data_IF_357642488605
#
_entry.id   IF_357642488605
#
_cell.length_a   1.000
_cell.length_b   1.000
_cell.length_c   1.000
_cell.angle_alpha   90.00
_cell.angle_beta   90.00
_cell.angle_gamma   90.00
#
_symmetry.space_group_name_H-M   'P 1'
#
loop_
_entity.id
_entity.type
_entity.pdbx_description
1 polymer ?
#
# COMPACT_ATOMS: atom_id res chain seq x y z
N UNK A 1 26.48 97.33 5.44
CA UNK A 1 26.17 96.06 5.39
C UNK A 1 26.06 95.15 3.95
N UNK A 2 27.42 95.36 3.74
CA UNK A 2 27.83 93.64 2.84
C UNK A 2 28.73 92.78 3.70
N UNK A 3 28.50 92.36 4.88
CA UNK A 3 29.29 91.46 5.81
C UNK A 3 28.36 90.91 5.87
N UNK A 4 26.90 90.84 6.15
CA UNK A 4 25.72 90.15 6.81
C UNK A 4 25.38 89.34 5.51
N UNK A 5 25.92 89.49 4.48
CA UNK A 5 25.03 88.93 3.49
C UNK A 5 26.08 87.42 2.76
N UNK A 6 27.71 87.67 3.04
CA UNK A 6 28.01 86.72 3.38
C UNK A 6 28.25 85.77 4.12
N UNK A 7 27.88 85.95 5.39
CA UNK A 7 27.77 85.04 6.48
C UNK A 7 26.50 83.64 6.09
N UNK A 8 25.94 85.06 6.01
CA UNK A 8 24.11 83.79 5.89
C UNK A 8 24.61 83.35 4.49
N UNK A 9 25.38 83.83 3.24
CA UNK A 9 25.34 82.47 2.55
C UNK A 9 26.30 81.59 2.45
N UNK A 10 27.43 81.47 3.30
CA UNK A 10 28.08 80.82 4.08
C UNK A 10 27.32 79.57 4.71
N UNK A 11 26.73 79.73 5.43
CA UNK A 11 25.77 79.20 6.47
C UNK A 11 24.64 78.47 5.85
N UNK A 12 23.75 78.76 4.36
CA UNK A 12 23.57 78.28 3.47
C UNK A 12 24.23 77.31 3.02
N UNK A 13 25.60 77.02 2.42
CA UNK A 13 26.16 76.29 1.79
C UNK A 13 27.00 75.23 3.07
N UNK A 14 27.24 75.34 4.23
CA UNK A 14 27.38 74.52 5.25
C UNK A 14 26.33 73.36 5.50
N UNK A 15 24.71 74.08 5.07
CA UNK A 15 23.59 73.36 5.26
C UNK A 15 23.53 72.12 4.33
N UNK A 16 23.95 72.59 2.95
CA UNK A 16 23.70 71.89 1.93
C UNK A 16 25.02 70.57 2.70
N UNK A 17 25.94 70.65 2.32
CA UNK A 17 26.72 70.05 3.19
C UNK A 17 27.05 68.66 3.50
N UNK A 18 25.93 68.85 4.65
CA UNK A 18 25.90 68.01 5.91
C UNK A 18 24.49 67.43 5.51
N UNK A 19 23.52 67.21 4.34
CA UNK A 19 23.07 66.18 3.92
C UNK A 19 23.14 65.19 2.91
N UNK A 20 24.43 65.20 2.57
CA UNK A 20 24.82 64.14 1.77
C UNK A 20 25.71 62.58 2.15
N UNK A 21 25.10 62.21 3.18
CA UNK A 21 25.41 61.47 4.59
C UNK A 21 24.59 60.63 4.65
N UNK A 22 22.87 60.53 4.33
CA UNK A 22 21.96 60.11 5.12
C UNK A 22 22.33 58.39 3.67
N UNK A 23 23.36 57.02 4.47
CA UNK A 23 23.17 56.30 3.44
C UNK A 23 21.72 55.89 4.07
N UNK A 24 20.69 55.41 2.92
CA UNK A 24 19.43 54.59 3.15
C UNK A 24 19.71 53.56 3.58
N UNK A 25 19.45 53.50 4.79
CA UNK A 25 19.21 51.68 5.99
C UNK A 25 18.57 50.97 4.51
N UNK A 26 19.46 49.99 3.68
CA UNK A 26 18.68 49.00 3.46
C UNK A 26 17.43 49.02 3.65
N UNK A 27 16.51 48.83 3.41
CA UNK A 27 14.90 48.63 3.35
C UNK A 27 15.05 46.79 3.91
N UNK A 28 14.69 46.97 5.16
CA UNK A 28 14.38 45.59 5.46
C UNK A 28 13.86 44.01 4.41
N UNK A 29 14.23 43.35 4.39
CA UNK A 29 14.28 42.54 3.32
C UNK A 29 12.82 42.33 3.20
N UNK A 30 11.90 42.34 2.28
CA UNK A 30 10.52 41.91 2.06
C UNK A 30 10.21 40.63 2.53
N UNK A 31 9.92 40.19 3.65
CA UNK A 31 9.21 38.99 3.73
C UNK A 31 8.80 38.56 2.88
N UNK A 32 9.11 38.05 1.91
CA UNK A 32 8.25 37.16 0.16
C UNK A 32 7.70 36.23 1.33
N UNK A 33 7.20 35.56 2.18
CA UNK A 33 6.31 34.56 2.23
C UNK A 33 6.70 33.34 2.13
N UNK A 34 6.28 32.47 2.69
CA UNK A 34 6.96 30.64 2.50
C UNK A 34 6.06 30.62 0.63
N UNK A 35 7.54 30.53 -0.12
CA UNK A 35 7.00 29.71 -1.76
C UNK A 35 7.82 28.86 -2.01
N UNK A 36 7.06 27.74 -2.15
CA UNK A 36 7.89 26.63 -3.13
C UNK A 36 7.42 26.61 -4.17
N UNK A 37 8.48 26.45 -5.10
CA UNK A 37 7.73 26.05 -6.49
C UNK A 37 8.34 24.69 -7.10
N UNK A 38 7.76 24.41 -7.92
CA UNK A 38 7.78 22.94 -9.14
C UNK A 38 8.63 21.99 -8.25
N UNK A 39 7.44 22.03 -7.44
CA UNK A 39 6.60 20.65 -6.68
C UNK A 39 6.87 19.58 -7.29
N UNK A 40 6.92 18.34 -7.25
CA UNK A 40 6.37 16.80 -7.82
C UNK A 40 6.41 16.00 -6.51
N UNK A 41 5.42 15.84 -5.96
CA UNK A 41 5.06 14.63 -5.30
C UNK A 41 4.39 13.14 -5.66
N UNK A 42 5.28 11.78 -5.70
CA UNK A 42 5.00 10.73 -6.39
C UNK A 42 3.45 10.58 -5.62
N UNK A 43 2.47 9.47 -6.52
CA UNK A 43 1.42 9.60 -5.94
C UNK A 43 1.25 8.23 -4.95
N UNK A 44 2.36 7.82 -4.92
CA UNK A 44 2.66 6.44 -3.83
C UNK A 44 4.06 6.99 -3.53
N UNK A 45 4.47 6.87 -2.05
CA UNK A 45 6.16 5.97 -1.56
C UNK A 45 5.80 4.52 -0.57
N UNK A 46 6.55 3.98 -1.17
CA UNK A 46 7.32 2.82 0.17
C UNK A 46 8.22 3.10 0.76
N UNK A 47 8.08 3.83 1.97
CA UNK A 47 9.14 3.88 2.86
C UNK A 47 9.26 3.28 4.60
N UNK A 48 10.28 3.08 4.93
CA UNK A 48 10.06 2.34 6.08
C UNK A 48 9.74 3.67 7.44
N UNK A 49 9.55 3.25 8.55
CA UNK A 49 9.56 4.50 9.51
C UNK A 49 11.37 4.95 9.67
N UNK A 50 11.17 6.46 9.83
CA UNK A 50 12.84 6.70 9.50
C UNK A 50 13.61 6.59 8.42
N UNK A 51 13.11 6.08 7.90
CA UNK A 51 13.36 6.01 6.64
C UNK A 51 13.32 7.52 5.74
N UNK A 52 14.38 7.52 4.72
CA UNK A 52 14.38 8.93 4.28
C UNK A 52 13.50 9.45 2.92
N UNK A 53 12.83 10.30 2.65
CA UNK A 53 12.17 10.99 2.00
C UNK A 53 12.57 12.40 1.69
N UNK A 54 12.56 12.40 -0.12
CA UNK A 54 12.71 13.49 -0.74
C UNK A 54 11.76 14.09 -1.54
N UNK A 55 11.43 15.16 -1.01
CA UNK A 55 10.42 15.99 -1.79
C UNK A 55 11.29 17.13 -3.52
N UNK A 56 10.67 17.19 -4.73
CA UNK A 56 11.55 17.82 -5.79
C UNK A 56 10.52 19.27 -5.41
N UNK A 57 11.29 19.87 -5.43
CA UNK A 57 10.84 21.30 -5.43
C UNK A 57 11.90 22.55 -4.60
N UNK A 58 11.73 24.06 -5.35
CA UNK A 58 12.87 24.65 -4.53
C UNK A 58 12.21 25.80 -3.81
N UNK A 59 13.16 26.39 -3.09
CA UNK A 59 12.04 27.34 -1.61
C UNK A 59 12.33 26.42 -0.83
N UNK A 60 12.43 25.24 -0.37
CA UNK A 60 12.87 24.53 1.19
C UNK A 60 14.23 25.04 1.94
N UNK A 61 13.88 24.87 2.74
CA UNK A 61 14.42 25.58 3.83
C UNK A 61 15.08 24.76 4.96
N UNK A 62 16.22 24.64 5.26
CA UNK A 62 16.53 24.10 6.51
C UNK A 62 15.38 24.13 8.18
N UNK A 63 14.65 23.08 8.45
CA UNK A 63 14.06 23.38 9.80
C UNK A 63 12.72 23.33 9.68
N UNK A 64 11.98 23.84 7.83
CA UNK A 64 11.11 23.68 7.39
C UNK A 64 10.33 22.25 7.74
N UNK A 65 9.11 22.29 8.54
CA UNK A 65 8.53 21.38 9.00
C UNK A 65 7.67 20.94 7.77
N UNK A 66 7.54 19.61 7.64
CA UNK A 66 6.76 19.12 6.90
C UNK A 66 5.65 17.92 7.34
N UNK A 67 4.35 18.48 7.33
CA UNK A 67 2.86 18.02 8.02
C UNK A 67 2.01 16.91 7.38
N UNK A 68 1.79 16.16 8.08
CA UNK A 68 1.05 14.98 7.28
C UNK A 68 -0.12 15.17 8.07
N UNK A 69 -1.08 14.83 6.86
CA UNK A 69 -2.78 14.75 8.09
C UNK A 69 -3.59 13.55 7.19
N UNK A 70 -3.81 12.57 7.86
CA UNK A 70 -4.34 11.66 7.38
C UNK A 70 -5.67 11.87 6.28
N UNK A 71 -5.85 11.73 5.54
CA UNK A 71 -6.97 12.26 4.52
C UNK A 71 -8.55 11.45 5.14
N UNK A 72 -8.75 10.58 5.70
CA UNK A 72 -9.69 10.11 6.21
C UNK A 72 -9.67 10.15 8.12
N UNK A 73 -8.87 10.11 8.48
CA UNK A 73 -9.19 11.09 9.70
C UNK A 73 -7.76 12.36 10.18
N UNK A 74 -8.64 13.31 9.98
CA UNK A 74 -8.07 14.86 10.17
C UNK A 74 -7.11 15.07 11.91
N UNK A 75 -7.74 13.93 12.59
CA UNK A 75 -7.10 14.31 13.86
C UNK A 75 -5.53 13.42 13.52
N UNK A 76 -5.17 12.88 13.09
CA UNK A 76 -4.30 12.12 12.71
C UNK A 76 -3.22 12.66 12.11
N UNK A 77 -2.46 13.61 12.72
CA UNK A 77 -1.19 14.27 12.49
C UNK A 77 0.38 13.84 12.89
N UNK A 78 0.82 14.24 11.87
CA UNK A 78 2.05 13.40 11.81
C UNK A 78 3.05 15.25 11.41
N UNK A 79 4.64 15.26 12.08
CA UNK A 79 5.27 16.55 11.31
C UNK A 79 6.73 15.80 11.41
N UNK A 80 7.41 15.90 10.35
CA UNK A 80 8.73 15.94 9.80
C UNK A 80 9.29 17.05 9.80
N UNK A 81 10.87 17.05 9.94
CA UNK A 81 11.34 18.19 9.71
C UNK A 81 12.64 18.24 8.95
N UNK A 82 12.66 19.05 8.07
CA UNK A 82 14.18 18.85 6.47
C UNK A 82 15.22 18.91 7.01
N UNK A 83 15.88 17.65 7.46
CA UNK A 83 17.43 17.55 7.53
C UNK A 83 18.09 18.07 6.24
N UNK A 84 17.75 17.96 5.27
CA UNK A 84 18.97 18.22 3.98
C UNK A 84 18.00 18.97 3.00
N UNK A 85 18.40 20.29 2.81
CA UNK A 85 17.53 20.92 1.61
C UNK A 85 18.98 21.17 -0.07
N UNK A 86 18.68 21.30 -0.99
CA UNK A 86 19.07 21.51 -1.83
C UNK A 86 18.34 22.70 -2.92
N UNK A 87 19.12 23.40 -3.98
CA UNK A 87 17.91 24.42 -4.64
C UNK A 87 16.92 23.73 -5.30
N UNK A 88 16.87 22.50 -5.54
CA UNK A 88 15.75 21.72 -6.17
C UNK A 88 14.70 20.53 -5.16
N UNK A 89 15.72 20.64 -3.86
CA UNK A 89 14.64 19.46 -3.22
C UNK A 89 14.65 19.92 -1.72
N UNK A 90 14.08 19.72 -0.62
CA UNK A 90 13.91 19.23 0.53
C UNK A 90 14.22 17.09 1.44
N UNK A 91 14.74 17.36 2.22
CA UNK A 91 14.72 15.86 2.52
C UNK A 91 14.73 15.83 4.03
N UNK A 92 13.79 14.91 3.99
CA UNK A 92 13.12 14.91 6.04
C UNK A 92 12.93 13.03 6.15
N UNK A 93 13.03 12.36 7.09
CA UNK A 93 12.78 11.35 7.59
C UNK A 93 11.48 10.89 7.78
N UNK A 94 11.19 9.79 7.53
CA UNK A 94 9.51 9.46 7.90
C UNK A 94 9.35 9.50 9.56
N UNK A 95 8.07 10.21 9.54
CA UNK A 95 7.79 10.40 11.18
C UNK A 95 7.42 8.51 11.95
N UNK A 96 7.55 8.53 13.36
CA UNK A 96 7.53 7.89 13.93
C UNK A 96 5.79 7.75 13.89
N UNK A 97 5.16 6.18 14.26
CA UNK A 97 3.90 6.33 14.62
C UNK A 97 2.58 6.46 13.10
N UNK A 98 3.55 6.98 12.50
CA UNK A 98 3.01 7.04 10.86
C UNK A 98 2.67 6.06 10.05
N UNK A 99 1.05 5.70 10.25
CA UNK A 99 0.63 4.45 9.44
C UNK A 99 0.29 4.40 8.02
N UNK A 100 0.08 3.47 6.86
CA UNK A 100 -0.16 3.40 5.70
C UNK A 100 -1.22 4.06 5.24
N UNK A 101 -1.25 5.16 4.59
CA UNK A 101 -2.29 5.63 4.07
C UNK A 101 -2.35 6.55 3.25
N UNK A 102 -3.22 7.79 2.71
CA UNK A 102 -3.35 8.88 2.25
C UNK A 102 -3.50 10.08 2.86
N UNK A 103 -2.09 11.16 2.52
CA UNK A 103 -1.85 12.37 3.46
C UNK A 103 -1.75 13.67 2.57
N UNK A 104 -2.29 14.52 3.14
CA UNK A 104 -1.89 15.31 2.53
C UNK A 104 -1.20 16.19 2.91
N UNK A 105 -0.05 16.70 2.31
CA UNK A 105 1.11 17.47 2.76
C UNK A 105 1.11 18.96 2.96
N UNK A 106 1.78 19.21 4.13
CA UNK A 106 1.84 20.89 3.96
C UNK A 106 3.27 21.10 4.80
N UNK A 107 3.78 22.30 3.97
CA UNK A 107 5.20 22.81 4.45
C UNK A 107 4.54 24.06 5.07
N UNK A 108 5.42 24.42 6.15
CA UNK A 108 5.01 25.45 7.50
C UNK A 108 6.83 25.17 7.47
N UNK A 109 7.07 26.83 7.71
CA UNK A 109 7.78 28.21 8.07
C UNK A 109 7.96 28.89 9.44
N UNK A 110 7.50 29.19 10.47
CA UNK A 110 7.45 30.08 10.98
C UNK A 110 5.65 29.88 11.52
N UNK A 111 5.23 30.79 10.86
CA UNK A 111 3.65 31.24 10.87
C UNK A 111 2.57 31.00 9.62
N UNK A 112 4.16 30.81 8.51
CA UNK A 112 3.63 30.49 6.82
C UNK A 112 3.62 29.20 6.93
N UNK A 113 2.67 28.67 6.00
CA UNK A 113 2.11 27.69 5.40
C UNK A 113 1.79 27.21 4.33
N UNK A 114 1.84 26.29 3.23
CA UNK A 114 1.55 26.04 2.16
C UNK A 114 1.43 24.88 1.89
N UNK A 115 0.35 23.99 1.17
CA UNK A 115 -0.26 22.89 1.20
C UNK A 115 0.73 22.57 -0.30
N UNK A 116 1.43 21.55 -0.70
CA UNK A 116 2.23 20.72 -0.95
C UNK A 116 1.27 19.48 -1.60
N UNK A 117 0.48 18.95 -1.59
CA UNK A 117 -0.42 18.00 -2.30
C UNK A 117 -0.90 16.95 -1.56
N UNK A 118 -1.11 15.92 -2.32
CA UNK A 118 -1.16 14.30 -1.32
C UNK A 118 -0.29 13.51 -1.76
N UNK A 119 -0.59 12.25 -1.04
CA UNK A 119 0.54 11.62 -1.65
C UNK A 119 -0.07 9.62 -0.46
N UNK A 120 0.00 8.73 -1.37
CA UNK A 120 -0.36 7.83 -0.26
C UNK A 120 1.08 6.67 0.06
N UNK A 121 1.11 7.27 1.23
CA UNK A 121 2.26 6.18 1.96
C UNK A 121 2.20 4.47 2.12
N UNK A 122 2.56 4.01 1.43
CA UNK A 122 2.96 2.78 2.21
C UNK A 122 4.05 2.10 3.46
N UNK A 123 4.00 2.45 4.65
CA UNK A 123 4.99 2.16 5.69
C UNK A 123 5.67 0.67 5.51
N UNK A 124 6.68 0.01 5.13
CA UNK A 124 7.30 -0.84 4.73
C UNK A 124 7.77 -1.33 6.24
N UNK A 125 7.93 -2.22 6.40
CA UNK A 125 9.40 -2.80 7.50
C UNK A 125 11.14 -2.38 6.52
N UNK A 126 11.79 -1.87 7.69
CA UNK A 126 12.95 -1.82 7.36
C UNK A 126 14.25 -3.29 7.28
N UNK A 127 13.51 -3.87 6.94
CA UNK A 127 14.28 -5.01 7.20
C UNK A 127 15.17 -5.44 6.00
N UNK A 128 16.60 -5.45 6.17
CA UNK A 128 17.74 -6.77 5.51
C UNK A 128 17.68 -7.60 6.16
N UNK A 129 17.21 -8.45 5.96
CA UNK A 129 16.89 -10.45 6.19
C UNK A 129 18.61 -10.98 5.53
N UNK A 130 19.54 -11.67 6.18
CA UNK A 130 20.52 -11.65 6.30
C UNK A 130 20.20 -13.42 5.42
N UNK A 131 20.94 -13.96 5.02
CA UNK A 131 20.73 -15.64 4.44
C UNK A 131 21.22 -15.99 5.99
N UNK A 132 20.60 -17.46 5.78
CA UNK A 132 20.74 -18.17 6.97
C UNK A 132 20.91 -19.76 6.75
N UNK A 133 22.14 -20.70 6.67
CA UNK A 133 22.36 -22.17 5.92
C UNK A 133 21.08 -23.00 5.94
N UNK A 134 20.86 -23.68 4.96
CA UNK A 134 19.48 -24.51 4.51
C UNK A 134 18.27 -23.69 4.64
N UNK A 135 18.06 -22.59 4.25
CA UNK A 135 17.45 -21.86 4.35
C UNK A 135 16.98 -21.39 3.18
N UNK A 136 16.36 -21.65 1.97
CA UNK A 136 15.80 -21.17 0.78
C UNK A 136 14.62 -19.83 0.42
N UNK A 137 14.17 -19.48 1.37
CA UNK A 137 12.57 -18.90 1.77
C UNK A 137 13.61 -17.83 2.90
N UNK A 138 13.34 -16.88 3.36
CA UNK A 138 12.94 -15.43 4.21
C UNK A 138 11.73 -14.55 3.47
N UNK A 139 11.68 -13.52 4.58
CA UNK A 139 11.17 -12.52 4.72
C UNK A 139 10.31 -12.07 5.92
N UNK A 140 9.85 -10.95 6.05
CA UNK A 140 9.63 -10.52 6.99
C UNK A 140 7.52 -10.03 6.76
N UNK A 141 6.91 -10.31 7.78
CA UNK A 141 5.35 -10.28 8.41
C UNK A 141 5.50 -9.01 8.86
N UNK A 142 4.57 -7.87 8.33
CA UNK A 142 4.55 -6.68 8.87
C UNK A 142 3.35 -6.21 8.86
N UNK A 143 3.45 -5.22 9.43
CA UNK A 143 1.74 -4.08 9.62
C UNK A 143 2.39 -2.60 9.87
N UNK A 144 2.23 -1.43 9.22
CA UNK A 144 2.37 -0.66 9.69
C UNK A 144 4.25 -0.08 9.66
N UNK A 145 5.38 -0.87 9.52
CA UNK A 145 6.27 -1.17 9.42
C UNK A 145 7.10 -2.12 10.99
N UNK A 146 5.67 -2.12 11.83
CA UNK A 146 6.10 -3.04 12.34
C UNK A 146 5.82 -5.00 12.43
N UNK A 147 6.76 -5.44 12.86
CA UNK A 147 6.88 -6.86 12.68
C UNK A 147 5.53 -7.79 13.52
N UNK A 148 4.81 -8.84 12.56
CA UNK A 148 3.64 -9.04 13.20
C UNK A 148 4.16 -10.74 13.24
N UNK A 149 4.56 -11.18 14.91
CA UNK A 149 5.00 -12.65 15.13
C UNK A 149 3.63 -13.13 15.32
N UNK A 150 4.85 -14.80 15.20
CA UNK A 150 3.32 -15.63 15.51
C UNK A 150 2.07 -15.95 14.23
N UNK A 151 2.79 -15.45 12.94
CA UNK A 151 2.29 -15.70 11.64
C UNK A 151 3.24 -17.00 11.19
N UNK A 152 1.87 -17.68 10.88
CA UNK A 152 2.35 -19.30 10.70
C UNK A 152 2.64 -19.19 8.46
N UNK A 153 3.66 -19.18 7.97
CA UNK A 153 4.24 -19.48 6.89
C UNK A 153 4.77 -20.75 6.20
N UNK A 154 4.26 -21.39 5.38
CA UNK A 154 4.49 -22.36 4.38
C UNK A 154 4.35 -21.94 3.04
N UNK A 155 5.11 -22.88 2.43
CA UNK A 155 5.45 -23.31 1.03
C UNK A 155 4.09 -24.71 0.20
N UNK A 156 3.57 -25.18 1.81
CA UNK A 156 2.86 -25.97 0.98
C UNK A 156 3.20 -27.48 1.60
N UNK A 157 4.55 -27.60 2.17
CA UNK A 157 5.23 -28.80 2.48
C UNK A 157 5.80 -28.33 4.03
N UNK A 158 6.25 -27.42 3.63
CA UNK A 158 7.27 -27.44 5.21
C UNK A 158 6.21 -25.87 6.03
N UNK A 159 6.28 -25.92 7.25
CA UNK A 159 5.47 -24.84 8.07
C UNK A 159 6.76 -24.43 8.68
N UNK A 160 6.64 -22.49 8.68
CA UNK A 160 7.51 -22.31 9.96
C UNK A 160 6.88 -20.96 10.57
N UNK A 161 6.89 -19.78 11.99
CA UNK A 161 6.10 -19.02 12.34
C UNK A 161 7.10 -17.81 12.61
N UNK A 162 6.90 -16.17 12.04
CA UNK A 162 7.71 -15.78 12.59
C UNK A 162 7.98 -15.45 14.13
N UNK A 163 9.02 -14.72 14.15
CA UNK A 163 9.73 -14.52 14.99
C UNK A 163 9.18 -13.00 15.64
N UNK A 164 9.85 -12.61 16.45
CA UNK A 164 9.17 -11.48 16.99
C UNK A 164 9.43 -10.05 16.89
N UNK A 165 10.19 -9.91 15.69
CA UNK A 165 10.58 -9.06 14.89
C UNK A 165 9.54 -9.74 13.33
N UNK A 166 8.92 -10.32 13.56
CA UNK A 166 8.18 -10.61 12.21
C UNK A 166 8.42 -11.41 11.28
N UNK A 167 9.97 -11.78 11.64
CA UNK A 167 10.73 -12.40 10.14
C UNK A 167 10.52 -13.90 10.26
N UNK A 168 10.65 -14.35 8.81
CA UNK A 168 10.63 -15.83 8.76
C UNK A 168 11.54 -16.51 7.95
N UNK A 169 12.35 -17.93 8.22
CA UNK A 169 13.06 -18.55 7.78
C UNK A 169 12.62 -19.84 7.02
N UNK A 170 12.30 -20.52 5.85
CA UNK A 170 12.18 -22.14 5.49
C UNK A 170 13.12 -22.33 4.70
N UNK A 171 12.86 -23.87 4.88
CA UNK A 171 13.93 -24.78 4.36
C UNK A 171 12.77 -25.11 2.82
N UNK A 172 12.54 -24.18 2.05
CA UNK A 172 11.65 -24.70 0.71
C UNK A 172 12.62 -25.74 0.02
N UNK A 173 12.06 -26.58 -0.43
CA UNK A 173 12.15 -27.26 -1.79
C UNK A 173 11.40 -26.55 -3.50
N UNK A 174 10.41 -25.81 -2.92
CA UNK A 174 9.78 -24.71 -3.54
C UNK A 174 9.06 -25.38 -4.79
N UNK A 175 8.47 -26.80 -4.46
CA UNK A 175 7.93 -27.60 -5.07
C UNK A 175 6.66 -27.13 -5.97
N UNK A 176 5.68 -26.50 -4.75
CA UNK A 176 4.44 -25.72 -5.36
C UNK A 176 4.99 -24.35 -5.71
N UNK A 177 5.78 -23.96 -5.71
CA UNK A 177 6.02 -22.27 -6.35
C UNK A 177 5.33 -21.66 -5.68
N UNK A 178 5.14 -21.85 -4.64
CA UNK A 178 4.78 -20.71 -3.54
C UNK A 178 5.00 -20.13 -2.32
N UNK A 179 5.13 -19.24 -1.45
CA UNK A 179 5.17 -19.27 -0.48
C UNK A 179 3.95 -18.52 0.44
N UNK A 180 3.11 -18.91 1.25
CA UNK A 180 2.35 -18.23 1.81
C UNK A 180 2.07 -18.45 3.39
N UNK A 181 1.08 -17.19 3.74
CA UNK A 181 0.75 -16.75 5.05
C UNK A 181 -0.47 -17.60 5.75
N UNK A 182 -0.51 -17.88 6.68
CA UNK A 182 -2.03 -18.13 7.31
C UNK A 182 -2.44 -16.64 7.82
N UNK A 183 -3.58 -15.90 7.01
CA UNK A 183 -3.74 -14.34 7.19
C UNK A 183 -4.30 -14.67 9.03
N UNK A 184 -3.60 -14.03 9.90
CA UNK A 184 -4.13 -13.54 10.78
C UNK A 184 -5.22 -12.97 11.26
N UNK A 185 -6.41 -13.12 12.11
CA UNK A 185 -8.05 -13.04 12.28
C UNK A 185 -8.14 -11.99 12.32
N UNK A 186 -7.36 -10.55 12.76
CA UNK A 186 -7.23 -9.17 12.96
C UNK A 186 -6.50 -8.64 11.91
N UNK A 187 -6.20 -9.24 10.53
CA UNK A 187 -5.67 -8.48 9.98
C UNK A 187 -6.46 -8.49 8.43
N UNK A 188 -6.72 -7.55 7.91
CA UNK A 188 -6.35 -7.88 5.84
C UNK A 188 -5.38 -7.60 5.41
N UNK A 189 -5.37 -8.38 3.91
CA UNK A 189 -4.19 -8.20 3.18
C UNK A 189 -4.55 -7.11 1.91
N UNK A 190 -4.46 -6.48 1.24
CA UNK A 190 -4.63 -5.98 -0.49
C UNK A 190 -4.76 -7.13 -1.48
N UNK A 191 -5.42 -7.28 -2.05
CA UNK A 191 -6.32 -8.25 -2.79
C UNK A 191 -6.25 -7.40 -4.11
N UNK A 192 -5.47 -8.04 -5.18
CA UNK A 192 -5.40 -7.99 -6.95
C UNK A 192 -6.52 -8.35 -7.22
N UNK A 193 -7.73 -8.24 -8.20
CA UNK A 193 -8.74 -8.36 -8.59
C UNK A 193 -9.45 -9.33 -7.72
N UNK A 194 -10.11 -8.77 -6.72
CA UNK A 194 -10.56 -9.63 -5.49
C UNK A 194 -9.76 -10.54 -4.64
N UNK A 195 -8.45 -10.89 -5.20
CA UNK A 195 -7.90 -12.41 -4.61
C UNK A 195 -7.11 -11.87 -3.74
N UNK A 196 -6.84 -11.68 -2.41
CA UNK A 196 -6.55 -11.46 -1.27
C UNK A 196 -4.76 -11.94 -1.38
N UNK A 197 -4.15 -11.44 -1.19
CA UNK A 197 -2.21 -11.86 -2.24
C UNK A 197 -1.71 -11.77 -0.77
N UNK A 198 -1.79 -12.98 0.03
CA UNK A 198 -1.69 -13.57 1.29
C UNK A 198 -0.48 -14.83 0.75
N UNK A 199 -0.02 -14.63 -0.41
CA UNK A 199 1.00 -15.47 -1.30
C UNK A 199 1.93 -15.16 -1.96
N UNK A 200 3.01 -15.63 -2.37
CA UNK A 200 3.68 -15.22 -3.24
C UNK A 200 4.40 -16.05 -4.25
N UNK A 201 4.58 -15.68 -5.25
CA UNK A 201 4.96 -16.91 -6.60
C UNK A 201 6.45 -17.20 -6.42
N UNK A 202 7.12 -18.11 -6.55
CA UNK A 202 8.33 -18.59 -6.58
C UNK A 202 8.96 -18.56 -7.71
N UNK A 203 10.47 -17.93 -7.94
CA UNK A 203 11.19 -18.26 -9.15
C UNK A 203 11.62 -19.60 -9.06
N UNK A 204 11.19 -20.58 -8.44
CA UNK A 204 12.26 -21.74 -8.10
C UNK A 204 13.66 -22.07 -8.05
N UNK A 205 14.19 -23.08 -8.36
CA UNK A 205 15.69 -23.75 -8.13
C UNK A 205 16.19 -23.27 -6.55
N UNK A 206 17.54 -23.25 -6.47
CA UNK A 206 18.18 -23.45 -4.96
C UNK A 206 18.58 -21.98 -4.74
N UNK A 207 18.15 -20.89 -5.49
CA UNK A 207 18.54 -19.05 -5.03
C UNK A 207 17.94 -19.18 -3.70
N UNK A 208 18.34 -17.92 -2.79
CA UNK A 208 17.46 -17.71 -1.46
C UNK A 208 16.47 -16.88 -2.02
N UNK A 209 15.38 -16.43 -1.77
CA UNK A 209 14.34 -15.42 -2.25
C UNK A 209 13.70 -15.48 -0.96
N UNK A 210 13.67 -13.87 -1.11
CA UNK A 210 12.85 -12.91 0.21
C UNK A 210 11.40 -12.28 -0.35
N UNK A 211 10.37 -12.71 0.66
CA UNK A 211 9.54 -12.30 0.15
C UNK A 211 9.04 -12.01 1.34
N UNK A 212 8.08 -10.54 1.56
CA UNK A 212 7.89 -10.37 2.59
C UNK A 212 6.01 -9.88 1.96
N UNK A 213 5.23 -9.91 3.05
CA UNK A 213 3.84 -9.59 3.68
C UNK A 213 3.52 -8.19 4.17
N UNK A 214 2.74 -7.37 3.60
CA UNK A 214 1.90 -6.33 4.14
C UNK A 214 0.51 -6.20 4.95
N UNK A 215 0.76 -6.67 5.81
CA UNK A 215 -1.01 -6.49 6.76
C UNK A 215 -1.39 -4.82 7.31
N UNK A 216 -2.89 -5.14 6.76
CA UNK A 216 -3.46 -3.75 7.56
C UNK A 216 -4.09 -4.55 9.12
N UNK A 217 -4.13 -4.08 9.92
CA UNK A 217 -5.09 -4.33 10.78
C UNK A 217 -5.96 -3.70 10.71
N UNK A 218 -7.09 -4.85 11.36
CA UNK A 218 -8.99 -4.77 11.01
C UNK A 218 -9.57 -5.61 12.08
N UNK A 219 -10.72 -4.95 12.37
CA UNK A 219 -11.43 -5.47 13.40
C UNK A 219 -12.32 -6.56 12.15
N UNK A 220 -11.81 -8.11 12.41
CA UNK A 220 -13.31 -9.16 11.76
C UNK A 220 -13.64 -10.11 13.09
N UNK A 221 -13.85 -9.16 14.03
CA UNK A 221 -14.81 -9.94 15.16
C UNK A 221 -15.80 -10.52 14.33
N UNK A 222 -16.48 -9.25 14.09
CA UNK A 222 -18.22 -9.61 13.37
C UNK A 222 -17.80 -9.23 11.60
N UNK A 223 -17.74 -10.41 11.38
CA UNK A 223 -17.58 -10.41 9.86
C UNK A 223 -18.27 -11.68 9.08
N UNK A 224 -18.37 -11.50 7.52
CA UNK A 224 -19.53 -12.28 7.06
C UNK A 224 -19.00 -12.95 6.03
N UNK A 225 -18.98 -14.40 6.19
CA UNK A 225 -18.55 -15.19 4.96
C UNK A 225 -19.30 -15.67 3.98
N UNK A 226 -20.02 -15.31 2.51
CA UNK A 226 -20.75 -15.77 1.57
C UNK A 226 -19.81 -16.64 1.18
N UNK A 227 -20.31 -18.13 1.01
CA UNK A 227 -20.06 -19.09 1.01
C UNK A 227 -20.54 -19.54 -0.48
N UNK A 228 -20.32 -19.72 -1.35
CA UNK A 228 -20.53 -20.20 -3.08
C UNK A 228 -20.40 -21.25 -3.68
N UNK A 229 -21.28 -22.27 -4.10
CA UNK A 229 -20.90 -23.26 -4.37
C UNK A 229 -21.08 -23.35 -6.22
N UNK A 230 -20.74 -24.40 -6.83
CA UNK A 230 -21.28 -25.01 -7.90
C UNK A 230 -21.41 -23.78 -9.40
N UNK A 231 -20.93 -22.60 -9.62
CA UNK A 231 -21.15 -22.15 -10.70
C UNK A 231 -20.95 -22.69 -11.70
N UNK A 232 -20.21 -23.37 -12.25
CA UNK A 232 -20.47 -24.35 -13.33
C UNK A 232 -20.22 -22.80 -14.92
N UNK A 233 -19.47 -21.88 -14.19
CA UNK A 233 -19.69 -21.08 -15.65
C UNK A 233 -18.86 -21.47 -16.83
N UNK A 234 -19.37 -21.97 -18.15
CA UNK A 234 -19.07 -22.16 -19.29
C UNK A 234 -18.97 -21.85 -20.45
N UNK A 235 -19.93 -20.50 -20.45
CA UNK A 235 -21.01 -20.03 -21.50
C UNK A 235 -21.60 -20.61 -22.74
N UNK A 236 -22.84 -21.39 -21.66
CA UNK A 236 -23.24 -22.29 -22.11
C UNK A 236 -24.98 -21.69 -21.81
N UNK A 237 -26.00 -22.40 -22.24
CA UNK A 237 -27.23 -22.42 -21.53
C UNK A 237 -27.23 -20.78 -21.30
N UNK A 238 -27.16 -19.84 -21.43
CA UNK A 238 -27.08 -18.69 -21.03
C UNK A 238 -26.87 -18.32 -19.55
N UNK A 239 -25.69 -19.07 -18.99
CA UNK A 239 -25.08 -19.07 -17.86
C UNK A 239 -24.64 -17.75 -17.66
N UNK A 240 -23.98 -17.29 -18.27
CA UNK A 240 -23.28 -15.90 -18.30
C UNK A 240 -24.38 -14.81 -17.89
N UNK A 241 -25.27 -14.93 -18.92
CA UNK A 241 -26.29 -14.12 -18.54
C UNK A 241 -27.46 -14.08 -17.31
N UNK A 242 -27.55 -15.30 -16.91
CA UNK A 242 -28.04 -15.36 -15.67
C UNK A 242 -27.30 -15.27 -14.53
N UNK A 243 -25.77 -15.37 -14.55
CA UNK A 243 -24.54 -15.08 -13.39
C UNK A 243 -24.88 -13.30 -13.58
N UNK A 244 -24.40 -12.47 -14.79
CA UNK A 244 -24.89 -11.12 -14.65
C UNK A 244 -25.73 -10.33 -14.64
N UNK A 245 -27.19 -11.10 -14.50
CA UNK A 245 -28.09 -10.63 -14.56
C UNK A 245 -29.57 -10.95 -12.80
N UNK A 246 -28.59 -12.04 -12.35
CA UNK A 246 -29.36 -12.48 -11.28
C UNK A 246 -28.56 -12.87 -10.30
N UNK A 247 -27.36 -13.40 -10.24
CA UNK A 247 -26.64 -14.18 -9.42
C UNK A 247 -25.82 -12.65 -8.97
N UNK A 248 -24.87 -12.00 -9.91
CA UNK A 248 -24.17 -10.71 -9.47
C UNK A 248 -25.18 -9.74 -8.84
N UNK A 249 -26.51 -9.22 -9.44
CA UNK A 249 -26.56 -8.29 -8.56
C UNK A 249 -27.34 -8.64 -7.30
N UNK A 250 -27.67 -9.77 -6.64
CA UNK A 250 -27.71 -10.25 -5.62
C UNK A 250 -27.05 -10.39 -4.35
N UNK A 251 -26.20 -11.26 -5.10
CA UNK A 251 -24.72 -11.24 -4.24
C UNK A 251 -23.90 -9.60 -4.24
N UNK A 252 -23.96 -8.77 -4.60
CA UNK A 252 -23.83 -7.53 -4.77
C UNK A 252 -24.54 -6.43 -3.44
N UNK A 253 -26.08 -6.97 -3.92
CA UNK A 253 -26.83 -6.34 -2.73
C UNK A 253 -26.70 -6.72 -1.69
N UNK A 254 -26.32 -8.20 -1.17
CA UNK A 254 -26.39 -9.09 -0.01
C UNK A 254 -25.25 -8.18 0.78
N UNK A 255 -24.12 -8.35 -0.02
CA UNK A 255 -22.61 -7.59 -0.29
C UNK A 255 -22.74 -6.01 0.68
N UNK A 256 -23.72 -5.34 0.08
CA UNK A 256 -24.34 -3.62 0.42
C UNK A 256 -24.66 -3.70 1.40
N UNK A 257 -25.57 -4.26 1.91
CA UNK A 257 -26.65 -4.60 2.98
C UNK A 257 -25.50 -4.76 4.38
N UNK A 258 -25.07 -6.09 3.96
CA UNK A 258 -24.19 -6.11 5.97
C UNK A 258 -23.09 -5.03 5.83
N UNK A 259 -22.50 -4.55 4.37
CA UNK A 259 -21.51 -3.63 4.82
C UNK A 259 -21.82 -2.23 5.13
N UNK A 260 -22.94 -1.74 4.66
CA UNK A 260 -23.42 -0.59 5.09
C UNK A 260 -24.32 -0.84 6.79
N UNK A 261 -24.63 -2.14 7.16
CA UNK A 261 -24.48 -2.24 8.87
C UNK A 261 -23.09 -2.59 9.74
N UNK A 262 -22.06 -1.98 8.88
CA UNK A 262 -20.67 -2.11 9.49
C UNK A 262 -20.40 -3.40 9.86
N UNK A 263 -20.26 -4.75 9.31
CA UNK A 263 -19.91 -5.97 8.82
C UNK A 263 -19.17 -5.83 7.85
N UNK A 264 -17.45 -6.65 8.13
CA UNK A 264 -16.68 -6.78 6.97
C UNK A 264 -17.10 -8.02 6.03
N UNK A 265 -17.31 -8.21 4.81
CA UNK A 265 -17.65 -9.49 4.11
C UNK A 265 -16.85 -9.87 3.04
N UNK A 266 -16.43 -11.42 3.15
CA UNK A 266 -16.08 -12.06 2.51
C UNK A 266 -16.06 -13.30 1.62
N UNK A 267 -16.03 -13.80 0.57
CA UNK A 267 -16.33 -14.00 -0.62
C UNK A 267 -15.66 -15.81 -0.70
N UNK A 268 -16.24 -16.93 -0.33
CA UNK A 268 -15.62 -17.90 -0.42
C UNK A 268 -16.08 -18.98 -1.63
N UNK A 269 -15.62 -18.55 -2.97
CA UNK A 269 -15.98 -19.98 -3.29
C UNK A 269 -15.72 -21.46 -3.43
N UNK A 270 -16.28 -22.41 -3.77
CA UNK A 270 -16.43 -23.19 -2.91
C UNK A 270 -15.99 -25.04 -3.83
N UNK A 271 -15.42 -24.04 -4.83
CA UNK A 271 -14.81 -24.81 -6.01
C UNK A 271 -15.46 -24.67 -7.18
N UNK A 272 -15.64 -25.56 -8.68
CA UNK A 272 -16.41 -26.10 -9.66
C UNK A 272 -16.88 -24.42 -10.17
N UNK A 273 -16.38 -23.42 -10.04
CA UNK A 273 -16.18 -22.09 -11.08
C UNK A 273 -16.20 -22.09 -12.07
N UNK A 274 -15.62 -23.27 -12.66
CA UNK A 274 -15.68 -23.58 -14.23
C UNK A 274 -16.35 -24.69 -14.35
N UNK A 275 -16.20 -25.30 -15.66
CA UNK A 275 -16.55 -26.28 -16.43
C UNK A 275 -15.67 -27.10 -17.28
N UNK A 276 -14.56 -27.85 -16.70
CA UNK A 276 -13.42 -28.23 -17.25
C UNK A 276 -14.03 -28.93 -18.64
N UNK A 277 -15.15 -29.35 -19.14
CA UNK A 277 -15.84 -30.33 -20.23
C UNK A 277 -15.58 -28.95 -21.78
N UNK A 278 -15.89 -27.59 -20.70
CA UNK A 278 -16.24 -26.36 -21.86
C UNK A 278 -15.02 -25.51 -22.12
N UNK A 279 -13.92 -25.93 -21.42
CA UNK A 279 -12.76 -25.07 -21.13
C UNK A 279 -12.75 -24.87 -22.99
N UNK A 280 -11.97 -25.91 -23.75
CA UNK A 280 -11.83 -25.67 -25.00
C UNK A 280 -12.64 -25.47 -25.99
N UNK A 281 -13.97 -26.39 -25.95
CA UNK A 281 -14.92 -26.33 -26.74
C UNK A 281 -15.95 -24.95 -26.96
N UNK A 282 -15.66 -24.33 -25.68
CA UNK A 282 -16.49 -23.08 -25.33
C UNK A 282 -15.72 -21.81 -25.20
N UNK A 283 -13.77 -22.22 -24.82
CA UNK A 283 -13.17 -21.17 -24.47
C UNK A 283 -13.05 -20.39 -22.98
N UNK A 284 -14.02 -21.35 -22.42
CA UNK A 284 -14.17 -20.32 -20.99
C UNK A 284 -13.77 -20.99 -19.89
N UNK A 285 -12.44 -21.07 -19.39
CA UNK A 285 -11.90 -20.82 -18.50
C UNK A 285 -11.37 -20.11 -17.19
N UNK A 286 -10.69 -20.31 -16.61
CA UNK A 286 -10.44 -19.50 -15.32
C UNK A 286 -10.12 -18.42 -15.68
N UNK A 287 -9.37 -17.79 -16.84
CA UNK A 287 -8.75 -16.46 -17.38
C UNK A 287 -10.05 -15.76 -17.26
N UNK A 288 -11.18 -16.75 -18.16
CA UNK A 288 -12.81 -15.97 -17.98
C UNK A 288 -13.42 -15.59 -16.83
N UNK A 289 -13.04 -16.96 -15.94
CA UNK A 289 -14.00 -16.87 -14.50
C UNK A 289 -13.50 -15.78 -13.97
N UNK A 290 -12.45 -15.43 -13.77
CA UNK A 290 -11.65 -13.85 -12.99
C UNK A 290 -12.31 -12.26 -13.58
N UNK A 291 -12.97 -12.32 -15.15
CA UNK A 291 -13.45 -11.50 -15.28
C UNK A 291 -14.46 -11.46 -14.88
N UNK A 292 -15.24 -12.16 -14.50
CA UNK A 292 -16.69 -12.62 -13.77
C UNK A 292 -16.57 -12.60 -12.67
N UNK A 293 -15.56 -12.88 -11.76
CA UNK A 293 -15.72 -13.19 -9.86
C UNK A 293 -15.15 -11.54 -9.47
N UNK A 294 -14.04 -10.83 -10.50
CA UNK A 294 -13.93 -9.58 -9.98
C UNK A 294 -15.25 -8.24 -10.21
N UNK A 295 -16.30 -8.45 -10.72
CA UNK A 295 -17.48 -8.29 -10.66
C UNK A 295 -18.27 -8.24 -9.16
N UNK A 296 -17.80 -9.16 -8.14
CA UNK A 296 -18.33 -9.06 -6.81
C UNK A 296 -17.59 -8.20 -5.97
N UNK A 297 -18.23 -7.57 -5.04
CA UNK A 297 -17.94 -6.61 -4.29
C UNK A 297 -17.14 -6.96 -2.90
N UNK A 298 -16.11 -8.20 -2.84
CA UNK A 298 -15.76 -8.49 -1.88
C UNK A 298 -14.40 -9.30 -2.42
N UNK A 299 -13.57 -9.39 -0.99
CA UNK A 299 -12.01 -10.11 -1.40
C UNK A 299 -12.68 -11.70 -1.38
N UNK A 300 -12.54 -12.48 -2.11
CA UNK A 300 -12.65 -13.83 -2.52
C UNK A 300 -11.18 -14.69 -1.96
N UNK A 301 -11.91 -15.80 -1.22
CA UNK A 301 -10.83 -16.84 -0.94
C UNK A 301 -11.17 -17.92 -2.14
N UNK A 302 -10.42 -18.54 -3.26
CA UNK A 302 -11.06 -19.25 -3.95
C UNK A 302 -10.73 -20.89 -3.34
N UNK A 303 -11.26 -21.92 -3.48
CA UNK A 303 -11.04 -22.96 -3.60
C UNK A 303 -11.08 -23.50 -4.92
N UNK A 304 -10.53 -24.47 -5.04
CA UNK A 304 -10.38 -25.19 -6.50
C UNK A 304 -11.30 -26.53 -6.24
N UNK A 305 -12.05 -26.59 -7.05
CA UNK A 305 -13.24 -27.71 -6.93
C UNK A 305 -12.54 -28.92 -8.30
N UNK A 306 -13.25 -29.80 -8.55
CA UNK A 306 -12.44 -31.24 -9.59
C UNK A 306 -13.06 -30.82 -10.90
N UNK A 307 -13.80 -29.66 -11.07
CA UNK A 307 -14.40 -28.79 -13.01
C UNK A 307 -13.04 -27.84 -13.08
N UNK A 308 -12.18 -27.19 -12.08
CA UNK A 308 -11.18 -26.44 -12.50
C UNK A 308 -9.50 -26.75 -12.61
N UNK A 309 -10.01 -28.06 -12.97
CA UNK A 309 -8.52 -28.82 -13.72
C UNK A 309 -8.96 -28.63 -15.07
N UNK A 310 -7.34 -28.39 -15.80
CA UNK A 310 -7.04 -28.61 -17.18
C UNK A 310 -7.65 -30.77 -17.63
N UNK A 311 -8.32 -30.67 -18.42
CA UNK A 311 -9.14 -31.91 -18.56
C UNK A 311 -8.33 -33.05 -19.51
N UNK A 312 -7.31 -32.28 -20.02
CA UNK A 312 -6.26 -32.72 -21.00
C UNK A 312 -5.19 -33.29 -20.41
N UNK A 313 -4.88 -32.27 -19.14
CA UNK A 313 -3.19 -32.76 -18.60
C UNK A 313 -3.58 -33.76 -17.49
N UNK A 314 -2.68 -35.05 -17.67
CA UNK A 314 -2.53 -36.16 -16.75
C UNK A 314 -1.91 -35.91 -15.72
N UNK A 315 -2.31 -35.96 -14.19
CA UNK A 315 -2.48 -36.25 -12.67
C UNK A 315 -2.54 -35.10 -12.27
N UNK A 316 -2.90 -35.30 -10.90
CA UNK A 316 -3.44 -34.05 -9.95
C UNK A 316 -2.26 -32.44 -10.55
N UNK A 317 -1.49 -32.61 -9.70
CA UNK A 317 -0.42 -31.47 -9.80
C UNK A 317 -0.33 -30.84 -11.25
N UNK A 318 -0.31 -31.82 -11.99
CA UNK A 318 -0.29 -30.91 -13.27
C UNK A 318 -1.11 -30.23 -14.03
N UNK A 319 -2.77 -31.12 -13.86
CA UNK A 319 -4.13 -30.50 -14.01
C UNK A 319 -4.19 -29.52 -13.12
N UNK A 320 -3.78 -29.01 -12.44
CA UNK A 320 -3.98 -28.26 -11.01
C UNK A 320 -3.13 -26.75 -11.42
N UNK A 321 -2.35 -26.74 -12.70
CA UNK A 321 -1.55 -25.61 -12.91
C UNK A 321 -1.99 -24.69 -13.61
N UNK A 322 -3.09 -24.66 -14.31
CA UNK A 322 -3.95 -23.51 -14.24
C UNK A 322 -4.62 -22.50 -13.38
N UNK A 323 -4.96 -23.32 -12.35
CA UNK A 323 -5.30 -22.92 -10.94
C UNK A 323 -4.24 -21.87 -10.44
N UNK A 324 -3.38 -22.92 -10.07
CA UNK A 324 -2.22 -22.19 -9.32
C UNK A 324 -1.38 -20.49 -10.41
N UNK A 325 -1.89 -20.78 -11.42
CA UNK A 325 -1.21 -19.86 -12.39
C UNK A 325 -1.90 -18.74 -12.37
N UNK A 326 -2.92 -18.76 -11.88
CA UNK A 326 -4.09 -17.46 -12.27
C UNK A 326 -4.38 -16.85 -10.85
N UNK A 327 -5.08 -18.44 -10.01
CA UNK A 327 -5.65 -17.91 -8.78
C UNK A 327 -4.80 -17.60 -7.61
N UNK A 328 -3.90 -18.92 -7.42
CA UNK A 328 -2.93 -19.05 -6.00
C UNK A 328 -2.69 -20.60 -5.93
N UNK A 329 -2.39 -21.00 -4.63
CA UNK A 329 -2.38 -22.10 -3.73
C UNK A 329 -3.72 -22.79 -3.80
N UNK A 330 -3.40 -23.95 -3.92
CA UNK A 330 -4.82 -25.13 -3.95
C UNK A 330 -5.07 -25.44 -2.55
N UNK A 331 -3.97 -25.57 -1.54
CA UNK A 331 -4.40 -25.94 -0.29
C UNK A 331 -4.02 -24.97 0.65
N UNK A 332 -4.30 -24.01 1.59
CA UNK A 332 -3.67 -22.86 2.36
C UNK A 332 -4.86 -23.29 3.53
N UNK A 333 -4.60 -21.80 5.19
CA UNK A 333 -5.29 -21.72 5.65
C UNK A 333 -5.41 -19.67 6.02
N UNK A 334 -6.61 -19.43 6.26
CA UNK A 334 -6.93 -17.43 6.90
C UNK A 334 -7.82 -17.99 7.97
N UNK A 335 -7.61 -17.02 8.42
CA UNK A 335 -8.33 -16.53 9.65
C UNK A 335 -8.88 -15.60 9.53
N UNK A 336 -10.53 -15.10 10.07
CA UNK A 336 -11.16 -13.92 10.18
C UNK A 336 -11.50 -14.10 11.78
N UNK A 337 -10.99 -12.53 12.66
CA UNK A 337 -11.82 -12.72 13.81
C UNK A 337 -11.13 -14.07 14.26
N UNK A 338 -12.10 -14.82 15.35
CA UNK A 338 -11.98 -15.91 15.83
C UNK A 338 -12.03 -17.22 14.88
N UNK A 339 -12.31 -17.57 13.77
CA UNK A 339 -12.73 -18.12 12.70
C UNK A 339 -11.59 -18.46 12.16
N UNK A 340 -10.91 -20.14 12.37
CA UNK A 340 -9.76 -20.74 11.19
C UNK A 340 -10.70 -21.46 10.44
N UNK A 341 -10.41 -20.92 9.43
CA UNK A 341 -10.59 -21.69 7.91
C UNK A 341 -9.75 -22.25 7.52
N UNK A 342 -10.04 -23.47 6.96
CA UNK A 342 -8.81 -24.38 6.13
C UNK A 342 -9.90 -24.91 4.96
N UNK A 343 -8.69 -24.57 3.96
CA UNK A 343 -9.10 -25.25 2.49
C UNK A 343 -8.46 -26.58 2.19
#
# INVERSE_FOLDING_TARGET
MPEIKKLILLLLIAAVAACTGCKEDPLPPVDEGLKITGISIPASLNVPVGGEVILTGSGFALNDQIVFVLSTDAGKVYTAVLTSVTGQSGTFLLPAGITTGTYRLTVKRGTDSMVLGTVTINVVANTTIPDKPGMTLKGVVYSDGEGAPGVAVSDGVEVTVTDSQGVYYLPSSKQHGFVFISLPGNYEIAASDNIPQFFKRLAGGSTVEQHDFSLVQTDNTNHVVLAMADWHLANRNDDLTQFSNGFLPDVNATISSYTSAGKKVYGVPLGDMTWDAYWYENNFRLDKYLVEMKKINCQMFNIMGNHDNDPYVQGDIPAEKPFRDLIGPTYYSFNLGQVHYVV
#
